data_IF_028042929853
#
_entry.id   IF_028042929853
#
_cell.length_a   1.000
_cell.length_b   1.000
_cell.length_c   1.000
_cell.angle_alpha   90.00
_cell.angle_beta   90.00
_cell.angle_gamma   90.00
#
_symmetry.space_group_name_H-M   'P 1'
#
loop_
_entity.id
_entity.type
_entity.pdbx_description
1 polymer ?
#
# COMPACT_ATOMS: atom_id res chain seq x y z
N UNK A 1 34.50 -42.16 -4.88
CA UNK A 1 34.51 -40.61 -4.52
C UNK A 1 34.21 -39.46 -5.15
N UNK A 2 34.69 -39.52 -6.26
CA UNK A 2 34.73 -37.45 -7.44
C UNK A 2 32.97 -37.83 -7.82
N UNK A 3 32.31 -38.64 -7.97
CA UNK A 3 30.98 -39.01 -8.49
C UNK A 3 30.01 -38.31 -7.20
N UNK A 4 29.87 -38.84 -6.20
CA UNK A 4 29.27 -38.00 -5.43
C UNK A 4 29.49 -36.54 -5.08
N UNK A 5 30.69 -35.92 -5.25
CA UNK A 5 30.95 -34.59 -4.82
C UNK A 5 30.28 -33.81 -5.98
N UNK A 6 30.31 -34.30 -7.26
CA UNK A 6 29.78 -33.95 -8.56
C UNK A 6 28.15 -33.85 -8.42
N UNK A 7 27.43 -34.39 -7.74
CA UNK A 7 26.43 -34.61 -7.15
C UNK A 7 25.34 -33.64 -6.28
N UNK A 8 26.57 -33.38 -5.31
CA UNK A 8 26.43 -32.84 -3.85
C UNK A 8 26.10 -30.71 -4.56
N UNK A 9 27.77 -30.73 -4.96
CA UNK A 9 27.76 -29.01 -6.33
C UNK A 9 26.34 -28.98 -7.42
N UNK A 10 26.02 -29.96 -7.81
CA UNK A 10 24.70 -29.98 -8.73
C UNK A 10 23.47 -29.81 -8.14
N UNK A 11 23.30 -30.77 -7.37
CA UNK A 11 22.29 -30.60 -6.53
C UNK A 11 22.06 -28.82 -5.48
N UNK A 12 23.20 -28.51 -4.73
CA UNK A 12 23.39 -27.12 -4.18
C UNK A 12 23.25 -25.68 -4.85
N UNK A 13 23.72 -26.13 -6.35
CA UNK A 13 23.29 -25.26 -7.49
C UNK A 13 22.33 -25.35 -7.66
N UNK A 14 21.87 -26.33 -8.25
CA UNK A 14 20.26 -26.41 -8.34
C UNK A 14 19.26 -25.60 -7.22
N UNK A 15 19.99 -25.90 -6.24
CA UNK A 15 18.79 -25.32 -5.08
C UNK A 15 18.54 -24.31 -4.98
N UNK A 16 20.29 -23.64 -4.81
CA UNK A 16 19.90 -21.86 -5.18
C UNK A 16 19.25 -21.11 -6.44
N UNK A 17 19.32 -21.93 -7.23
CA UNK A 17 18.72 -21.39 -8.50
C UNK A 17 17.45 -21.18 -8.37
N UNK A 18 16.81 -22.62 -8.30
CA UNK A 18 15.32 -22.47 -7.69
C UNK A 18 15.02 -21.64 -6.09
N UNK A 19 15.86 -21.51 -5.53
CA UNK A 19 15.62 -20.58 -4.41
C UNK A 19 15.27 -19.33 -4.79
N UNK A 20 16.17 -18.91 -5.46
CA UNK A 20 16.35 -17.31 -6.45
C UNK A 20 15.33 -16.88 -7.05
N UNK A 21 15.06 -17.82 -7.75
CA UNK A 21 13.44 -17.73 -8.68
C UNK A 21 12.56 -17.58 -8.09
N UNK A 22 12.35 -18.56 -6.92
CA UNK A 22 10.62 -18.02 -6.01
C UNK A 22 11.02 -16.78 -5.43
N UNK A 23 12.35 -16.85 -4.85
CA UNK A 23 12.35 -15.35 -4.34
C UNK A 23 11.46 -14.04 -4.98
N UNK A 24 12.56 -14.56 -6.30
CA UNK A 24 11.99 -12.99 -7.24
C UNK A 24 10.16 -13.35 -7.50
N UNK A 25 10.00 -14.17 -7.78
CA UNK A 25 8.67 -14.52 -8.04
C UNK A 25 7.42 -14.58 -6.65
N UNK A 26 8.17 -14.19 -5.86
CA UNK A 26 6.96 -13.71 -4.50
C UNK A 26 6.34 -12.79 -5.16
N UNK A 27 4.87 -13.27 -4.92
CA UNK A 27 4.05 -12.08 -4.98
C UNK A 27 4.13 -11.02 -4.13
N UNK A 28 4.00 -9.42 -4.13
CA UNK A 28 3.99 -8.55 -3.60
C UNK A 28 3.16 -8.61 -2.37
N UNK A 29 3.26 -8.63 -1.13
CA UNK A 29 2.59 -8.72 -0.24
C UNK A 29 1.44 -7.57 -0.42
N UNK A 30 -0.27 -8.39 -0.25
CA UNK A 30 -1.53 -7.13 0.00
C UNK A 30 -2.50 -7.26 0.62
N UNK A 31 -2.40 -6.01 0.45
CA UNK A 31 -3.29 -5.99 2.20
C UNK A 31 -4.69 -4.94 1.56
N UNK A 32 -6.03 -5.05 1.47
CA UNK A 32 -6.80 -3.85 1.50
C UNK A 32 -7.55 -3.33 2.59
N UNK A 33 -7.86 -2.07 2.64
CA UNK A 33 -8.64 -1.22 3.30
C UNK A 33 -9.56 -0.55 2.81
N UNK A 34 -11.08 -1.11 3.15
CA UNK A 34 -12.13 -0.26 2.77
C UNK A 34 -11.75 1.13 3.85
N UNK A 35 -12.44 2.40 3.35
CA UNK A 35 -12.36 3.48 4.10
C UNK A 35 -13.41 4.76 3.23
N UNK A 36 -14.34 5.06 4.73
CA UNK A 36 -15.24 6.10 4.50
C UNK A 36 -14.78 7.30 5.43
N UNK A 37 -14.61 8.40 4.69
CA UNK A 37 -14.47 9.40 4.55
C UNK A 37 -15.61 10.58 4.79
N UNK A 38 -16.15 11.52 6.08
CA UNK A 38 -16.92 12.17 6.22
C UNK A 38 -16.57 14.28 6.35
N UNK A 39 -16.48 14.76 5.08
CA UNK A 39 -16.04 15.74 5.16
C UNK A 39 -17.40 17.36 4.95
N UNK A 40 -17.99 18.04 6.23
CA UNK A 40 -18.80 18.99 5.52
C UNK A 40 -20.21 18.25 4.99
N UNK A 41 -20.60 18.45 4.01
CA UNK A 41 -21.71 18.09 3.31
C UNK A 41 -21.25 16.78 1.91
N UNK A 42 -19.76 16.49 2.72
CA UNK A 42 -19.45 15.39 1.48
C UNK A 42 -18.95 14.08 1.93
N UNK A 43 -18.66 13.22 1.46
CA UNK A 43 -18.26 11.85 1.65
C UNK A 43 -17.95 11.04 0.37
N UNK A 44 -16.92 10.52 0.54
CA UNK A 44 -15.89 9.40 0.10
C UNK A 44 -16.24 8.26 0.60
N UNK A 45 -16.49 7.32 -0.40
CA UNK A 45 -16.42 5.44 0.05
C UNK A 45 -14.72 5.73 -1.04
N UNK A 46 -13.84 4.99 -0.21
CA UNK A 46 -12.85 4.77 -0.85
C UNK A 46 -12.20 2.93 -0.65
N UNK A 47 -11.47 2.60 -0.88
CA UNK A 47 -10.66 1.20 -0.81
C UNK A 47 -9.18 1.78 -1.14
N UNK A 48 -8.38 1.39 -0.81
CA UNK A 48 -6.93 1.43 -0.40
C UNK A 48 -6.46 0.12 -0.55
N UNK A 49 -5.70 0.05 -1.86
CA UNK A 49 -5.12 -1.65 -1.81
C UNK A 49 -3.74 -1.53 -1.72
N UNK A 50 -3.04 -1.68 -0.87
CA UNK A 50 -1.89 -1.57 -0.44
C UNK A 50 -0.77 -3.03 -1.07
N UNK A 51 -0.10 -2.98 -1.87
CA UNK A 51 0.85 -3.78 -2.61
C UNK A 51 2.55 -3.28 -1.76
N UNK A 52 2.93 -4.14 -1.35
CA UNK A 52 4.71 -3.62 -0.69
C UNK A 52 5.76 -4.70 -0.83
N UNK A 53 6.19 -4.54 -0.85
CA UNK A 53 8.03 -5.54 -0.44
C UNK A 53 9.05 -5.39 1.16
N UNK A 54 8.71 -6.16 1.67
CA UNK A 54 9.51 -6.23 3.02
C UNK A 54 10.79 -5.77 2.62
N UNK A 55 11.45 -6.51 1.91
CA UNK A 55 12.91 -6.73 2.02
C UNK A 55 13.40 -4.78 1.16
N UNK A 56 12.54 -4.63 -0.20
CA UNK A 56 12.91 -3.24 -0.88
C UNK A 56 12.77 -2.21 0.14
N UNK A 57 11.30 -2.35 1.14
CA UNK A 57 10.89 -0.83 1.49
C UNK A 57 9.58 -0.04 0.67
N UNK A 58 9.48 -0.93 -0.18
CA UNK A 58 8.96 0.41 -0.87
C UNK A 58 7.15 -0.09 -1.58
N UNK A 59 6.14 -0.08 -1.82
CA UNK A 59 5.25 -0.20 -2.11
C UNK A 59 4.10 1.00 -3.39
N UNK A 60 3.07 0.30 -3.73
CA UNK A 60 2.12 1.00 -4.08
C UNK A 60 0.92 0.64 -3.32
N UNK A 61 0.28 1.81 -3.13
CA UNK A 61 -0.78 2.12 -2.64
C UNK A 61 -2.30 2.39 -3.88
N UNK A 62 -3.15 1.63 -4.38
CA UNK A 62 -4.09 2.02 -5.11
C UNK A 62 -4.91 2.61 -4.44
N UNK A 63 -5.48 4.17 -4.43
CA UNK A 63 -6.62 4.79 -4.28
C UNK A 63 -7.88 4.92 -4.77
N UNK A 64 -9.00 3.68 -4.81
CA UNK A 64 -10.23 4.19 -5.56
C UNK A 64 -11.31 4.35 -4.94
N UNK A 65 -12.18 5.35 -5.63
CA UNK A 65 -13.25 5.61 -5.30
C UNK A 65 -13.94 6.81 -5.28
N UNK A 66 -15.44 6.55 -4.55
CA UNK A 66 -16.52 7.51 -5.53
C UNK A 66 -16.99 8.66 -3.98
N UNK A 67 -16.95 9.82 -4.95
CA UNK A 67 -17.19 10.76 -4.31
C UNK A 67 -18.42 11.31 -4.25
N UNK A 68 -19.43 12.13 -3.15
CA UNK A 68 -20.74 12.38 -3.41
C UNK A 68 -20.34 13.90 -2.50
N UNK A 69 -21.22 14.45 -3.14
CA UNK A 69 -21.92 15.80 -2.36
C UNK A 69 -23.38 15.51 -2.58
N UNK A 70 -23.78 15.82 -1.00
CA UNK A 70 -25.12 16.17 -1.04
C UNK A 70 -25.93 14.57 -1.34
N UNK A 71 -25.03 13.71 -0.92
CA UNK A 71 -25.19 12.26 -1.21
C UNK A 71 -25.79 11.80 -2.41
N UNK A 72 -25.34 12.88 -3.51
CA UNK A 72 -25.05 12.11 -4.67
C UNK A 72 -24.18 12.37 -5.37
N UNK A 73 -23.97 11.04 -6.60
CA UNK A 73 -22.69 10.94 -7.31
C UNK A 73 -21.98 11.89 -8.02
N UNK A 74 -21.37 12.68 -7.29
CA UNK A 74 -20.41 13.89 -8.10
C UNK A 74 -19.15 12.99 -9.10
N UNK A 75 -17.83 12.85 -8.66
CA UNK A 75 -16.67 12.72 -9.17
C UNK A 75 -16.12 10.75 -8.64
N UNK A 76 -15.23 10.47 -9.15
CA UNK A 76 -14.53 9.00 -9.06
C UNK A 76 -12.72 9.42 -8.94
N UNK A 77 -12.72 8.86 -7.56
CA UNK A 77 -11.16 9.17 -7.14
C UNK A 77 -10.16 7.35 -7.83
N UNK A 78 -9.16 7.43 -8.82
CA UNK A 78 -8.45 6.33 -9.17
C UNK A 78 -7.08 6.79 -9.26
N UNK A 79 -5.97 6.33 -8.24
CA UNK A 79 -4.93 6.62 -8.62
C UNK A 79 -3.71 5.85 -7.41
N UNK A 80 -2.89 5.33 -8.06
CA UNK A 80 -1.70 4.80 -7.80
C UNK A 80 -0.49 5.59 -7.18
N UNK A 81 -0.22 5.57 -5.53
CA UNK A 81 0.41 6.15 -4.97
C UNK A 81 1.88 5.39 -4.48
N UNK A 82 2.74 5.52 -5.29
CA UNK A 82 4.39 4.84 -5.29
C UNK A 82 4.77 5.29 -3.85
N UNK A 83 5.37 4.48 -3.36
CA UNK A 83 5.65 5.04 -1.47
C UNK A 83 6.87 4.20 -1.19
N UNK A 84 7.36 4.67 -0.43
CA UNK A 84 8.48 3.93 0.08
C UNK A 84 8.21 3.89 1.78
N UNK A 85 8.87 3.01 2.52
CA UNK A 85 9.11 3.70 4.40
C UNK A 85 10.14 3.18 5.04
N UNK A 86 10.21 3.61 6.17
CA UNK A 86 10.85 3.19 7.24
C UNK A 86 10.55 2.95 8.49
N UNK A 87 11.23 2.19 9.59
CA UNK A 87 10.57 2.16 10.86
C UNK A 87 11.59 2.78 11.86
N UNK A 88 10.73 3.15 12.96
CA UNK A 88 11.78 3.79 13.94
C UNK A 88 10.61 3.74 15.05
N UNK A 89 10.68 2.32 15.93
CA UNK A 89 10.88 1.68 17.14
C UNK A 89 8.72 1.27 16.56
N UNK A 90 7.69 1.74 17.07
CA UNK A 90 6.46 1.78 17.08
C UNK A 90 5.70 2.67 15.63
N UNK A 91 6.09 3.32 15.26
CA UNK A 91 6.07 4.22 13.82
C UNK A 91 6.60 3.61 12.43
N UNK A 92 5.76 3.57 12.10
CA UNK A 92 6.19 3.71 10.26
C UNK A 92 6.03 4.86 9.28
N UNK A 93 6.81 5.24 9.08
CA UNK A 93 7.17 6.37 8.00
C UNK A 93 6.93 6.29 7.39
N UNK A 94 5.99 6.60 6.12
CA UNK A 94 5.90 6.79 4.90
C UNK A 94 6.20 7.88 3.95
N UNK A 95 6.70 7.58 3.19
CA UNK A 95 6.99 8.60 2.07
C UNK A 95 6.15 8.41 0.80
N UNK A 96 5.94 9.32 -0.17
CA UNK A 96 5.20 9.36 -1.25
C UNK A 96 6.28 9.94 -2.36
N UNK A 97 6.29 8.96 -3.41
CA UNK A 97 6.89 9.11 -4.53
C UNK A 97 7.06 9.91 -6.14
N UNK A 98 5.81 8.70 -5.94
CA UNK A 98 4.98 9.41 -7.48
C UNK A 98 3.27 8.82 -7.12
N UNK A 99 3.26 10.09 -7.90
CA UNK A 99 1.38 9.70 -8.14
C UNK A 99 1.22 9.78 -9.44
N UNK A 100 0.62 7.98 -9.76
CA UNK A 100 0.30 8.37 -10.82
C UNK A 100 -2.00 8.13 -10.93
N UNK A 101 -1.78 8.82 -11.97
CA UNK A 101 -3.43 8.97 -11.95
C UNK A 101 -3.88 8.36 -13.18
N UNK A 102 -5.07 7.93 -12.73
CA UNK A 102 -5.43 7.04 -13.98
C UNK A 102 -6.81 7.99 -14.64
N UNK A 103 -6.16 9.20 -15.60
CA UNK A 103 -6.65 10.13 -15.96
C UNK A 103 -7.88 9.98 -17.51
N UNK A 104 -8.00 8.84 -17.36
CA UNK A 104 -9.58 8.26 -18.04
C UNK A 104 -10.39 8.31 -17.01
N UNK A 105 -10.30 8.08 -15.79
CA UNK A 105 -11.64 7.62 -14.82
C UNK A 105 -11.29 8.63 -13.58
N UNK A 106 -10.38 8.71 -13.47
CA UNK A 106 -10.50 10.24 -12.48
C UNK A 106 -11.01 11.52 -12.75
N UNK A 107 -11.79 11.91 -11.92
CA UNK A 107 -12.29 13.21 -12.52
C UNK A 107 -12.39 14.50 -10.75
N UNK A 108 -12.06 13.56 -10.35
CA UNK A 108 -11.78 14.90 -9.19
C UNK A 108 -10.37 15.35 -8.87
N UNK A 109 -10.68 16.94 -8.46
CA UNK A 109 -9.66 16.80 -8.11
C UNK A 109 -8.71 17.34 -7.31
N UNK A 110 -7.05 17.45 -7.38
CA UNK A 110 -6.64 17.15 -6.18
C UNK A 110 -6.51 18.23 -4.68
N UNK A 111 -7.14 19.25 -5.33
CA UNK A 111 -7.12 19.95 -4.07
C UNK A 111 -8.44 19.72 -3.03
N UNK A 112 -9.22 19.24 -3.98
CA UNK A 112 -10.44 18.30 -3.16
C UNK A 112 -10.33 17.65 -2.52
N UNK A 113 -9.40 16.17 -3.34
CA UNK A 113 -8.87 15.17 -2.60
C UNK A 113 -8.28 15.26 -1.32
N UNK A 114 -7.30 16.65 -1.21
CA UNK A 114 -6.61 16.77 -0.03
C UNK A 114 -7.32 17.75 0.87
N UNK A 115 -8.63 17.88 0.85
CA UNK A 115 -9.63 17.87 1.88
C UNK A 115 -10.08 16.74 2.46
N UNK A 116 -10.19 15.74 1.81
CA UNK A 116 -10.51 14.32 2.42
C UNK A 116 -9.30 12.88 3.06
N UNK A 117 -8.52 13.31 2.16
CA UNK A 117 -7.23 12.31 2.29
C UNK A 117 -6.15 12.89 2.78
N UNK A 118 -5.09 12.53 3.66
CA UNK A 118 -3.70 13.14 4.01
C UNK A 118 -3.41 13.55 2.57
N UNK A 119 -2.32 14.52 2.78
CA UNK A 119 -1.56 14.70 1.06
C UNK A 119 -0.65 14.15 0.65
N UNK A 120 -0.04 12.75 1.93
CA UNK A 120 0.31 11.36 1.34
C UNK A 120 -0.41 10.80 0.22
N UNK A 121 -2.11 10.48 -0.29
CA UNK A 121 -2.29 10.20 -1.47
C UNK A 121 -2.21 11.43 -2.18
N UNK A 122 -1.92 12.35 -2.34
CA UNK A 122 -2.82 13.36 -3.44
C UNK A 122 -1.09 13.88 -4.16
N UNK A 123 0.02 13.91 -3.14
CA UNK A 123 1.38 14.86 -4.23
C UNK A 123 2.48 13.71 -3.70
N UNK A 124 3.60 13.66 -3.93
CA UNK A 124 4.87 13.36 -4.62
C UNK A 124 5.71 13.67 -3.66
N UNK A 125 6.35 13.39 -2.59
CA UNK A 125 7.46 14.06 -1.53
C UNK A 125 6.96 14.18 -0.31
N UNK A 126 5.23 13.84 -0.10
CA UNK A 126 4.45 13.93 1.43
C UNK A 126 4.97 12.41 2.26
N UNK A 127 4.32 13.22 3.62
CA UNK A 127 5.07 12.37 4.54
C UNK A 127 3.80 11.46 4.64
N UNK A 128 3.70 10.44 5.44
CA UNK A 128 2.56 10.14 6.85
C UNK A 128 3.30 8.86 8.06
N UNK A 129 2.56 9.04 9.01
CA UNK A 129 3.43 8.35 10.02
C UNK A 129 2.05 7.43 10.28
N UNK A 130 2.49 6.13 10.31
CA UNK A 130 1.49 5.08 10.93
C UNK A 130 2.10 4.56 11.72
N UNK A 131 1.48 3.98 13.42
CA UNK A 131 1.48 2.72 13.90
C UNK A 131 0.74 1.67 13.38
N UNK A 132 1.64 0.20 13.09
CA UNK A 132 0.99 -0.18 12.41
C UNK A 132 0.87 -1.90 13.17
N UNK A 133 -0.39 -2.37 13.51
CA UNK A 133 -0.61 -3.14 14.93
C UNK A 133 -1.22 -4.70 14.21
N UNK A 134 -0.14 -6.03 14.36
CA UNK A 134 -0.56 -6.91 13.93
C UNK A 134 -2.35 -7.33 14.42
N UNK A 135 -3.40 -7.99 13.74
CA UNK A 135 -4.22 -8.59 14.16
C UNK A 135 -4.41 -10.17 14.03
N UNK A 136 -3.15 -10.83 14.25
CA UNK A 136 -3.25 -12.53 13.74
C UNK A 136 -3.38 -12.34 11.98
N UNK A 137 -4.10 -13.15 12.11
CA UNK A 137 -4.47 -13.42 10.68
C UNK A 137 -5.37 -12.96 9.80
N UNK A 138 -5.95 -11.82 10.75
CA UNK A 138 -6.96 -11.11 10.61
C UNK A 138 -6.50 -9.37 9.43
N UNK A 139 -4.93 -9.44 9.41
CA UNK A 139 -4.57 -8.56 8.50
C UNK A 139 -3.73 -7.17 9.47
N UNK A 140 -3.77 -5.69 9.32
CA UNK A 140 -3.08 -5.50 10.20
C UNK A 140 -4.10 -4.15 10.40
N UNK A 141 -3.94 -3.14 11.45
CA UNK A 141 -4.61 -2.05 11.67
C UNK A 141 -3.45 -0.69 12.18
N UNK A 142 -3.60 -0.34 11.02
CA UNK A 142 -3.40 1.04 11.25
C UNK A 142 -3.54 2.45 11.76
N UNK A 143 -2.94 3.03 12.81
CA UNK A 143 -3.10 4.09 13.63
C UNK A 143 -1.95 4.99 13.61
N UNK A 144 -2.65 6.13 13.80
CA UNK A 144 -2.36 7.43 14.23
C UNK A 144 -2.26 8.00 15.60
N UNK A 145 -0.96 7.84 16.48
CA UNK A 145 -1.33 7.99 17.74
C UNK A 145 -2.20 6.52 18.03
N UNK A 146 -3.24 7.14 19.13
CA UNK A 146 -3.84 6.14 19.51
C UNK A 146 -5.16 5.54 18.96
N UNK A 147 -5.48 6.66 17.51
CA UNK A 147 -6.76 6.47 17.07
C UNK A 147 -6.31 5.64 15.91
N UNK A 148 -7.42 4.66 15.79
CA UNK A 148 -7.19 3.69 14.34
C UNK A 148 -8.02 4.71 13.48
N UNK A 149 -7.25 4.30 12.22
CA UNK A 149 -7.50 5.25 10.65
C UNK A 149 -7.92 4.08 9.98
N UNK A 150 -7.66 2.82 9.85
CA UNK A 150 -8.55 1.54 9.05
C UNK A 150 -8.17 0.51 9.42
N UNK A 151 -8.96 -0.67 9.10
CA UNK A 151 -8.28 -2.11 8.98
C UNK A 151 -7.81 -2.44 7.37
N UNK A 152 -6.76 -2.75 7.40
CA UNK A 152 -6.05 -3.18 6.34
C UNK A 152 -6.49 -4.90 6.03
N UNK A 153 -6.97 -5.83 5.27
CA UNK A 153 -6.59 -7.23 5.25
C UNK A 153 -6.60 -8.14 4.11
N UNK A 154 -5.73 -9.15 4.20
CA UNK A 154 -5.20 -10.20 3.32
C UNK A 154 -5.75 -10.27 2.66
#
# INVERSE_FOLDING_TARGET
MSSCLALLFLGAGMGHFLHLRMERNRDPEKCTAPVMVFYKNTKANLTLDFMYSLEKHTGVVSVNGTYYVDNKVSDVIRRDVSYTWSENKDSTHFVSKDINKVTRDETLPDAVIATILPDFYVYPGKTINYTILTQGHRGFMFTIGKRPVFLCTH
#
